data_IF_572948197918
#
_entry.id   IF_572948197918
#
_cell.length_a   1.000
_cell.length_b   1.000
_cell.length_c   1.000
_cell.angle_alpha   90.00
_cell.angle_beta   90.00
_cell.angle_gamma   90.00
#
_symmetry.space_group_name_H-M   'P 1'
#
loop_
_entity.id
_entity.type
_entity.pdbx_description
1 polymer ?
#
# COMPACT_ATOMS: atom_id res chain seq x y z
N UNK A 1 75.60 31.59 0.54
CA UNK A 1 74.67 30.89 -0.01
C UNK A 1 74.24 30.26 0.97
N UNK A 2 72.90 31.02 0.68
CA UNK A 2 71.88 30.14 1.81
C UNK A 2 70.62 29.99 0.95
N UNK A 3 70.27 28.55 1.32
CA UNK A 3 69.68 27.45 0.68
C UNK A 3 68.10 27.42 1.24
N UNK A 4 67.31 28.39 0.77
CA UNK A 4 66.23 28.59 0.67
C UNK A 4 65.44 26.98 0.93
N UNK A 5 65.25 26.32 1.78
CA UNK A 5 64.26 24.90 1.86
C UNK A 5 63.00 25.31 1.61
N UNK A 6 62.01 25.65 0.45
CA UNK A 6 60.56 25.80 0.33
C UNK A 6 59.81 24.68 0.95
N UNK A 7 59.41 24.68 2.28
CA UNK A 7 58.79 23.31 2.55
C UNK A 7 57.51 23.77 1.98
N UNK A 8 57.34 22.47 0.88
CA UNK A 8 55.91 22.43 0.74
C UNK A 8 55.37 21.46 1.12
N UNK A 9 54.34 22.83 2.26
CA UNK A 9 53.31 21.75 2.81
C UNK A 9 52.26 21.47 2.21
N UNK A 10 52.26 20.15 1.89
CA UNK A 10 50.66 19.48 0.42
C UNK A 10 49.96 19.67 1.84
N UNK A 11 48.98 21.08 1.92
CA UNK A 11 48.08 20.54 2.60
C UNK A 11 46.57 19.44 1.78
N UNK A 12 47.05 17.69 1.87
CA UNK A 12 46.15 17.33 2.02
C UNK A 12 44.52 17.76 2.55
N UNK A 13 44.08 18.27 1.71
CA UNK A 13 42.29 18.76 2.38
C UNK A 13 42.05 17.41 1.56
N UNK A 14 41.94 16.50 2.66
CA UNK A 14 41.01 15.53 2.60
C UNK A 14 39.40 15.78 2.73
N UNK A 15 38.59 15.87 1.94
CA UNK A 15 37.84 15.79 1.58
C UNK A 15 36.85 14.52 1.95
N UNK A 16 36.01 14.83 3.14
CA UNK A 16 35.68 14.03 3.87
C UNK A 16 34.28 13.92 3.20
N UNK A 17 33.66 13.67 1.89
CA UNK A 17 32.68 13.44 1.64
C UNK A 17 31.67 12.50 2.48
N UNK A 18 31.32 13.60 3.66
CA UNK A 18 30.07 13.15 4.63
C UNK A 18 29.09 12.69 3.13
N UNK A 19 29.01 10.87 2.94
CA UNK A 19 27.91 10.70 2.54
C UNK A 19 27.38 10.61 3.85
N UNK A 20 26.25 11.49 3.94
CA UNK A 20 24.97 11.45 4.70
C UNK A 20 24.00 9.66 4.82
N UNK A 21 23.94 8.97 5.73
CA UNK A 21 23.55 8.16 5.10
C UNK A 21 21.64 8.38 4.48
N UNK A 22 21.95 8.41 3.64
CA UNK A 22 20.03 8.77 3.16
C UNK A 22 18.91 7.95 4.10
N UNK A 23 18.54 8.81 4.19
CA UNK A 23 17.41 8.75 5.55
C UNK A 23 16.32 7.71 4.63
N UNK A 24 16.04 6.38 5.05
CA UNK A 24 15.07 5.81 4.33
C UNK A 24 13.85 6.50 5.09
N UNK A 25 12.76 6.74 4.50
CA UNK A 25 11.79 7.59 4.52
C UNK A 25 10.77 6.63 5.39
N UNK A 26 10.52 6.87 6.35
CA UNK A 26 9.29 5.62 6.81
C UNK A 26 8.66 5.13 5.64
N UNK A 27 8.07 5.61 4.71
CA UNK A 27 7.26 5.94 3.40
C UNK A 27 7.70 4.48 2.45
N UNK A 28 9.59 4.94 2.33
CA UNK A 28 9.81 4.22 1.72
C UNK A 28 9.92 2.75 2.04
N UNK A 29 10.06 1.99 3.45
CA UNK A 29 9.48 1.03 3.72
C UNK A 29 8.19 0.13 3.55
N UNK A 30 7.37 1.39 3.37
CA UNK A 30 6.25 0.47 3.14
C UNK A 30 5.65 0.84 1.40
N UNK A 31 5.93 1.58 0.79
CA UNK A 31 6.41 1.44 -0.89
C UNK A 31 6.57 0.24 -1.27
N UNK A 32 7.42 -0.53 -0.52
CA UNK A 32 8.50 -1.83 -0.89
C UNK A 32 7.45 -2.97 -0.80
N UNK A 33 6.05 -2.88 -0.09
CA UNK A 33 5.33 -3.65 0.30
C UNK A 33 4.65 -3.80 -0.54
N UNK A 34 4.02 -2.71 -1.66
CA UNK A 34 2.99 -2.59 -2.24
C UNK A 34 3.12 -3.59 -3.46
N UNK A 35 1.95 -4.89 -3.56
CA UNK A 35 1.91 -6.15 -4.17
C UNK A 35 0.30 -5.61 -5.28
N UNK A 36 -0.31 -4.76 -5.21
CA UNK A 36 -1.32 -4.20 -6.03
C UNK A 36 -1.04 -2.77 -6.53
N UNK A 37 -1.10 -2.47 -8.00
CA UNK A 37 -1.77 -1.58 -8.81
C UNK A 37 -3.02 -0.92 -8.72
N UNK A 38 -4.30 -0.95 -8.36
CA UNK A 38 -5.23 -0.75 -8.21
C UNK A 38 -5.64 1.08 -8.91
N UNK A 39 -4.30 1.54 -9.87
CA UNK A 39 -4.75 2.62 -10.73
C UNK A 39 -4.74 2.01 -12.13
N UNK A 40 -3.93 0.62 -12.03
CA UNK A 40 -3.94 0.25 -13.95
C UNK A 40 -5.30 -0.86 -14.01
N UNK A 41 -5.61 -1.24 -12.80
CA UNK A 41 -6.73 -1.91 -13.03
C UNK A 41 -6.75 -2.90 -11.80
N UNK A 42 -8.16 -4.15 -11.73
CA UNK A 42 -7.78 -5.01 -10.59
C UNK A 42 -6.78 -5.89 -10.45
N UNK A 43 -6.69 -6.33 -9.19
CA UNK A 43 -5.62 -6.81 -8.99
C UNK A 43 -5.88 -8.61 -8.20
N UNK A 44 -5.64 -9.07 -8.42
CA UNK A 44 -5.74 -10.65 -8.35
C UNK A 44 -4.80 -11.18 -7.35
N UNK A 45 -5.01 -11.74 -6.04
CA UNK A 45 -3.88 -12.62 -5.21
C UNK A 45 -4.55 -13.98 -4.94
N UNK A 46 -3.42 -14.68 -4.50
CA UNK A 46 -3.96 -16.19 -4.93
C UNK A 46 -4.54 -16.00 -2.90
N UNK A 47 -5.46 -17.03 -2.66
CA UNK A 47 -5.39 -16.79 -0.89
C UNK A 47 -5.62 -18.72 -0.98
N UNK A 48 -4.84 -19.51 -0.55
CA UNK A 48 -5.00 -20.80 -0.32
C UNK A 48 -5.05 -21.85 -2.07
N UNK A 49 -6.25 -22.17 -2.27
CA UNK A 49 -6.07 -22.72 -3.32
C UNK A 49 -7.50 -22.13 -4.27
N UNK A 50 -7.40 -20.87 -3.66
CA UNK A 50 -8.76 -19.75 -4.72
C UNK A 50 -8.07 -18.41 -4.77
N UNK A 51 -8.64 -17.54 -5.35
CA UNK A 51 -8.36 -16.33 -5.81
C UNK A 51 -9.28 -15.25 -5.50
N UNK A 52 -8.94 -14.04 -5.08
CA UNK A 52 -9.15 -13.35 -4.42
C UNK A 52 -9.02 -11.99 -5.84
N UNK A 53 -10.18 -11.48 -5.60
CA UNK A 53 -9.84 -10.30 -7.15
C UNK A 53 -10.56 -9.16 -6.48
N UNK A 54 -9.85 -7.79 -6.21
CA UNK A 54 -10.05 -6.22 -5.89
C UNK A 54 -10.23 -5.36 -6.90
N UNK A 55 -10.95 -4.94 -6.69
CA UNK A 55 -11.18 -3.80 -8.21
C UNK A 55 -11.94 -2.80 -7.34
N UNK A 56 -11.35 -1.22 -7.83
CA UNK A 56 -11.45 0.02 -7.04
C UNK A 56 -11.68 0.88 -8.30
N UNK A 57 -13.11 1.83 -7.90
CA UNK A 57 -13.34 2.68 -9.15
C UNK A 57 -13.52 3.57 -8.43
N UNK A 58 -13.85 4.91 -9.13
CA UNK A 58 -13.09 5.09 -10.54
C UNK A 58 -11.70 5.12 -10.46
N UNK A 59 -11.32 5.33 -11.32
CA UNK A 59 -9.72 5.55 -11.19
C UNK A 59 -9.25 6.73 -12.25
N UNK A 60 -7.83 7.27 -11.34
CA UNK A 60 -6.94 6.54 -10.42
C UNK A 60 -7.40 6.66 -9.22
N UNK A 61 -7.14 5.80 -8.40
CA UNK A 61 -7.90 5.82 -6.58
C UNK A 61 -7.21 7.20 -5.73
N UNK A 62 -8.25 8.01 -5.77
CA UNK A 62 -7.78 8.99 -4.72
C UNK A 62 -8.69 8.90 -3.53
N UNK A 63 -7.50 10.09 -2.27
CA UNK A 63 -8.44 9.70 -1.18
C UNK A 63 -9.58 10.87 -1.23
N UNK A 64 -10.56 11.26 -0.18
CA UNK A 64 -11.22 11.91 -0.04
C UNK A 64 -12.32 11.71 -1.21
N UNK A 65 -13.09 11.01 -1.52
CA UNK A 65 -14.05 10.73 -2.38
C UNK A 65 -14.38 9.46 -2.33
N UNK A 66 -15.75 9.07 -3.18
CA UNK A 66 -16.26 8.07 -3.06
C UNK A 66 -15.75 7.15 -4.26
N UNK A 67 -15.15 5.95 -3.24
CA UNK A 67 -14.71 4.64 -4.10
C UNK A 67 -15.47 3.83 -3.88
N UNK A 68 -15.85 2.81 -4.80
CA UNK A 68 -17.06 1.92 -5.03
C UNK A 68 -15.59 0.27 -4.98
N UNK A 69 -15.65 0.04 -4.50
CA UNK A 69 -15.01 -1.45 -3.94
C UNK A 69 -15.99 -2.77 -4.65
N UNK A 70 -15.12 -3.86 -5.39
CA UNK A 70 -15.63 -4.93 -6.03
C UNK A 70 -14.42 -6.31 -5.64
N UNK A 71 -15.04 -6.89 -4.97
CA UNK A 71 -14.43 -8.29 -4.48
C UNK A 71 -14.90 -9.10 -5.24
N UNK A 72 -14.45 -10.34 -6.01
CA UNK A 72 -14.64 -11.80 -6.60
C UNK A 72 -14.08 -12.62 -5.88
N UNK A 73 -14.92 -13.52 -5.77
CA UNK A 73 -13.93 -14.71 -5.34
C UNK A 73 -14.13 -15.48 -5.95
N UNK A 74 -12.92 -16.89 -5.82
CA UNK A 74 -13.22 -17.88 -6.75
C UNK A 74 -13.39 -19.32 -5.76
N UNK A 75 -13.29 -20.58 -6.82
CA UNK A 75 -12.97 -21.68 -5.83
C UNK A 75 -13.90 -21.97 -4.86
N UNK A 76 -13.60 -22.58 -3.76
CA UNK A 76 -14.79 -23.14 -2.82
C UNK A 76 -14.97 -21.40 -1.93
N UNK A 77 -13.91 -20.36 -2.38
CA UNK A 77 -14.58 -19.18 -1.69
C UNK A 77 -15.63 -18.98 -2.35
N UNK A 78 -16.14 -19.10 -3.48
CA UNK A 78 -17.69 -18.26 -4.15
C UNK A 78 -18.57 -19.25 -3.67
N UNK A 79 -18.83 -20.19 -2.98
CA UNK A 79 -19.68 -20.28 -2.01
C UNK A 79 -19.81 -19.78 -0.31
N UNK A 80 -18.88 -18.56 -0.10
CA UNK A 80 -19.01 -18.14 1.20
C UNK A 80 -20.03 -18.12 1.83
N UNK A 81 -20.62 -18.41 3.35
CA UNK A 81 -21.93 -18.18 3.46
C UNK A 81 -22.39 -16.63 3.95
N UNK A 82 -21.55 -16.06 4.26
CA UNK A 82 -21.33 -15.18 4.81
C UNK A 82 -21.05 -13.67 3.87
N UNK A 83 -21.23 -12.24 3.33
CA UNK A 83 -20.14 -11.53 2.50
C UNK A 83 -18.88 -11.29 3.03
N UNK A 84 -18.02 -11.14 2.94
CA UNK A 84 -16.75 -10.61 2.80
C UNK A 84 -17.14 -9.16 3.15
N UNK A 85 -16.25 -8.50 4.20
CA UNK A 85 -15.87 -7.22 4.12
C UNK A 85 -14.51 -6.36 3.83
N UNK A 86 -14.43 -5.29 3.56
CA UNK A 86 -12.86 -4.76 4.08
C UNK A 86 -12.88 -3.98 5.00
N UNK A 87 -11.64 -4.11 6.01
CA UNK A 87 -11.06 -3.40 6.64
C UNK A 87 -10.11 -2.24 5.75
N UNK A 88 -9.77 -1.04 5.58
CA UNK A 88 -9.21 0.09 4.83
C UNK A 88 -8.02 0.82 5.80
N UNK A 89 -7.15 0.53 5.82
CA UNK A 89 -6.16 1.06 6.98
C UNK A 89 -4.51 1.51 6.24
N UNK A 90 -3.83 1.51 7.04
CA UNK A 90 -2.33 2.06 6.79
C UNK A 90 -1.39 0.99 6.98
N UNK A 91 -0.20 0.21 6.48
CA UNK A 91 0.55 -0.90 6.95
C UNK A 91 1.18 -0.20 8.15
N UNK A 92 1.34 -0.73 9.35
CA UNK A 92 1.87 -0.46 10.76
C UNK A 92 1.13 0.72 10.99
N UNK A 93 0.07 1.77 10.71
CA UNK A 93 -0.91 2.36 11.71
C UNK A 93 -2.08 1.82 11.80
N UNK A 94 -2.22 1.93 13.28
CA UNK A 94 -3.65 1.64 13.56
C UNK A 94 -4.81 3.01 13.84
N UNK A 95 -5.08 2.98 12.42
CA UNK A 95 -6.24 4.13 12.01
C UNK A 95 -7.68 4.16 12.41
N UNK A 96 -8.18 3.56 13.48
CA UNK A 96 -9.41 3.08 14.17
C UNK A 96 -10.04 2.56 12.83
N UNK A 97 -11.53 2.02 12.94
CA UNK A 97 -12.18 1.11 12.13
C UNK A 97 -12.94 1.95 10.54
N UNK A 98 -12.22 1.66 9.61
CA UNK A 98 -12.67 2.50 8.70
C UNK A 98 -12.89 1.30 7.66
N UNK A 99 -14.34 0.26 7.94
CA UNK A 99 -14.78 -0.84 7.19
C UNK A 99 -16.02 -0.32 6.22
N UNK A 100 -15.16 -0.65 5.03
CA UNK A 100 -16.21 -0.78 3.40
C UNK A 100 -17.23 -2.79 4.00
N UNK A 101 -18.29 -2.32 4.04
CA UNK A 101 -19.69 -3.40 4.23
C UNK A 101 -19.99 -3.74 2.62
N UNK A 102 -19.85 -5.03 2.03
CA UNK A 102 -19.82 -5.44 1.24
C UNK A 102 -21.24 -6.29 0.82
N UNK A 103 -21.80 -5.80 -0.24
CA UNK A 103 -23.15 -6.79 -0.18
C UNK A 103 -23.09 -7.73 -1.75
N UNK A 104 -23.73 -9.09 -1.47
CA UNK A 104 -23.31 -9.52 -3.17
C UNK A 104 -24.17 -8.67 -3.81
N UNK A 105 -23.41 -8.98 -5.36
CA UNK A 105 -23.92 -8.16 -6.63
C UNK A 105 -23.81 -9.32 -7.92
N UNK A 106 -22.93 -10.01 -7.93
CA UNK A 106 -23.26 -11.52 -8.43
C UNK A 106 -22.45 -12.82 -8.19
N UNK A 107 -22.66 -13.44 -9.08
CA UNK A 107 -21.96 -15.15 -8.58
C UNK A 107 -20.78 -14.58 -8.02
N UNK A 108 -20.44 -14.58 -6.10
CA UNK A 108 -19.98 -14.75 -5.60
C UNK A 108 -18.87 -13.57 -5.93
N UNK A 109 -19.42 -12.38 -6.05
CA UNK A 109 -19.25 -11.36 -6.31
C UNK A 109 -19.88 -9.84 -5.55
N UNK A 110 -19.10 -9.27 -4.68
CA UNK A 110 -19.31 -8.17 -3.52
C UNK A 110 -19.30 -6.78 -4.01
N UNK A 111 -19.93 -5.95 -3.74
CA UNK A 111 -19.71 -4.64 -3.96
C UNK A 111 -19.94 -4.17 -2.93
N UNK A 112 -19.25 -2.51 -2.49
CA UNK A 112 -19.66 -1.92 -1.71
C UNK A 112 -18.77 -0.32 -1.98
N UNK A 113 -19.36 0.34 -0.68
CA UNK A 113 -18.87 1.82 -1.01
C UNK A 113 -18.13 2.46 -0.12
N UNK A 114 -16.98 3.29 -0.01
CA UNK A 114 -16.43 3.60 1.01
C UNK A 114 -15.14 4.53 0.81
N UNK A 115 -14.65 5.02 1.46
CA UNK A 115 -13.63 6.36 1.31
C UNK A 115 -12.51 5.99 1.87
N UNK A 116 -11.22 6.44 1.29
CA UNK A 116 -9.61 6.47 1.99
C UNK A 116 -9.34 8.13 2.39
N UNK A 117 -9.44 8.24 3.80
CA UNK A 117 -8.81 9.50 4.02
C UNK A 117 -7.77 9.94 3.72
N UNK A 118 -7.17 11.01 4.18
CA UNK A 118 -5.85 11.73 3.70
C UNK A 118 -5.09 11.79 5.11
N UNK A 119 -4.16 10.56 5.03
CA UNK A 119 -3.10 10.91 5.82
C UNK A 119 -2.77 11.84 6.15
N UNK A 120 -2.45 12.56 7.48
CA UNK A 120 -2.40 13.87 8.11
C UNK A 120 -0.31 14.14 7.75
N UNK A 121 0.48 12.62 7.60
CA UNK A 121 1.56 12.17 7.43
C UNK A 121 2.41 12.14 6.20
N UNK A 122 1.18 12.65 5.28
CA UNK A 122 1.28 12.63 3.80
C UNK A 122 1.48 11.42 3.37
N UNK A 123 1.50 9.93 3.80
CA UNK A 123 1.96 8.73 3.44
C UNK A 123 0.56 8.14 2.29
N UNK A 124 1.01 7.72 1.22
CA UNK A 124 0.53 7.39 0.40
C UNK A 124 -0.24 5.66 0.43
N UNK A 125 0.79 4.82 0.88
CA UNK A 125 0.40 3.20 0.75
C UNK A 125 -0.28 3.13 1.76
N UNK A 126 -1.51 2.60 1.38
CA UNK A 126 -3.06 1.89 1.76
C UNK A 126 -2.89 0.47 1.63
N UNK A 127 -3.48 -0.29 3.01
CA UNK A 127 -3.99 -1.48 2.90
C UNK A 127 -5.71 -1.92 2.99
N UNK A 128 -6.07 -2.84 1.89
CA UNK A 128 -7.12 -3.07 1.91
C UNK A 128 -7.12 -4.59 2.56
N UNK A 129 -7.76 -5.16 3.72
CA UNK A 129 -7.82 -6.31 4.31
C UNK A 129 -8.86 -6.50 3.81
N UNK A 130 -9.38 -7.46 3.38
CA UNK A 130 -10.35 -8.50 2.92
C UNK A 130 -10.88 -9.35 3.76
N UNK A 131 -11.51 -10.07 4.38
CA UNK A 131 -12.02 -10.17 5.59
C UNK A 131 -13.19 -11.51 5.03
N UNK A 132 -12.56 -12.84 4.73
CA UNK A 132 -14.02 -13.68 4.38
C UNK A 132 -14.10 -14.42 5.51
N UNK A 133 -15.41 -13.98 6.14
CA UNK A 133 -15.47 -15.09 7.61
C UNK A 133 -15.48 -16.40 7.13
N UNK A 134 -15.45 -16.99 9.05
CA UNK A 134 -14.81 -18.31 8.40
C UNK A 134 -14.11 -19.20 7.45
N UNK A 135 -12.74 -18.10 6.77
CA UNK A 135 -11.88 -18.22 5.64
C UNK A 135 -10.64 -17.62 6.18
N UNK A 136 -10.89 -16.59 6.25
CA UNK A 136 -9.47 -15.76 6.59
C UNK A 136 -9.55 -14.68 5.91
N UNK A 137 -8.19 -13.74 6.15
CA UNK A 137 -7.86 -12.41 5.85
C UNK A 137 -6.76 -12.35 4.63
N UNK A 138 -6.72 -11.47 3.64
CA UNK A 138 -5.91 -11.23 2.51
C UNK A 138 -5.76 -9.59 2.21
N UNK A 139 -4.47 -9.26 2.03
CA UNK A 139 -4.31 -7.83 2.09
C UNK A 139 -4.20 -7.64 0.48
N UNK A 140 -4.28 -6.31 0.38
CA UNK A 140 -3.96 -5.69 -0.85
C UNK A 140 -3.54 -4.46 -0.56
N UNK A 141 -2.48 -4.00 -0.56
CA UNK A 141 -1.35 -2.88 -0.45
C UNK A 141 -0.96 -2.01 -2.05
N UNK A 142 -1.28 -1.10 -1.36
CA UNK A 142 -1.72 0.07 -2.87
C UNK A 142 -1.43 1.49 -2.44
N UNK A 143 -0.73 2.10 -3.59
CA UNK A 143 -0.57 3.38 -3.64
C UNK A 143 -1.99 4.23 -3.88
N UNK A 144 -2.01 5.50 -3.06
CA UNK A 144 -3.35 6.65 -3.35
C UNK A 144 -2.71 7.85 -3.44
N UNK A 145 -3.86 8.69 -4.80
CA UNK A 145 -3.14 10.05 -4.90
C UNK A 145 -4.00 11.00 -4.02
N UNK A 146 -3.31 11.61 -3.36
CA UNK A 146 -3.54 12.91 -2.53
C UNK A 146 -4.25 14.15 -3.41
#
# INVERSE_FOLDING_TARGET
>A
MKTVIIKLTVIFLTAFLLTAPGRISADDKYQKMINCNLHAGPCTQSFSENTVILEVTPRPVKAMQDLFFKVTLTGKLSKAPRAPYIDLGMPGMNMGPNRVQLKPSGNATYEGRGVIVRCPSGRRTWQATITIPDSGQIDFIFDVIY
#
